data_IF_277581660613
#
_entry.id   IF_277581660613
#
_cell.length_a   1.000
_cell.length_b   1.000
_cell.length_c   1.000
_cell.angle_alpha   90.00
_cell.angle_beta   90.00
_cell.angle_gamma   90.00
#
_symmetry.space_group_name_H-M   'P 1'
#
loop_
_entity.id
_entity.type
_entity.pdbx_description
1 polymer ?
#
# COMPACT_ATOMS: atom_id res chain seq x y z
N UNK A 1 17.36 -2.80 -2.74
CA UNK A 1 15.26 -3.00 -3.28
C UNK A 1 15.44 -2.44 -4.72
N UNK A 2 14.71 -3.23 -5.74
CA UNK A 2 14.32 -3.14 -6.98
C UNK A 2 13.57 -1.36 -6.39
N UNK A 3 13.22 -1.18 -6.13
CA UNK A 3 12.46 0.12 -5.53
C UNK A 3 13.21 1.43 -5.83
N UNK A 4 14.65 1.33 -5.54
CA UNK A 4 15.89 2.09 -5.30
C UNK A 4 16.58 1.86 -6.83
N UNK A 5 16.38 1.28 -7.80
CA UNK A 5 16.79 1.02 -8.65
C UNK A 5 16.37 1.26 -9.91
N UNK A 6 15.95 2.61 -10.19
CA UNK A 6 15.14 3.15 -11.97
C UNK A 6 15.34 2.27 -13.02
N UNK A 7 16.99 1.56 -12.94
CA UNK A 7 17.02 0.76 -14.21
C UNK A 7 15.80 -0.66 -13.90
N UNK A 8 15.31 -0.49 -13.06
CA UNK A 8 14.68 -1.82 -12.70
C UNK A 8 13.12 -1.45 -12.75
N UNK A 9 12.89 -0.15 -13.13
CA UNK A 9 11.54 0.36 -12.40
C UNK A 9 10.78 -0.42 -13.24
N UNK A 10 10.48 -1.21 -14.39
CA UNK A 10 9.30 -2.15 -15.13
C UNK A 10 8.86 -3.20 -14.39
N UNK A 11 9.77 -3.61 -13.32
CA UNK A 11 10.25 -4.68 -12.24
C UNK A 11 9.30 -4.13 -10.32
N UNK A 12 9.02 -3.12 -10.94
CA UNK A 12 8.33 -2.32 -9.41
C UNK A 12 6.78 -3.14 -9.13
N UNK A 13 6.81 -3.49 -7.74
CA UNK A 13 5.54 -4.12 -7.73
C UNK A 13 5.40 -5.44 -7.63
N UNK A 14 6.39 -6.00 -8.37
CA UNK A 14 6.43 -7.52 -8.50
C UNK A 14 7.29 -8.39 -7.97
N UNK A 15 7.91 -7.55 -6.52
CA UNK A 15 8.47 -8.72 -5.51
C UNK A 15 8.04 -8.45 -4.30
N UNK A 16 8.19 -9.45 -3.63
CA UNK A 16 7.90 -9.97 -2.14
C UNK A 16 8.58 -10.19 -1.30
N UNK A 17 8.47 -11.00 -0.18
CA UNK A 17 9.24 -11.02 0.71
C UNK A 17 9.65 -12.80 0.71
N UNK A 18 9.16 -13.44 0.23
CA UNK A 18 9.68 -14.86 -0.53
C UNK A 18 8.29 -15.87 0.55
N UNK A 19 7.21 -15.00 0.87
CA UNK A 19 6.07 -16.12 1.09
C UNK A 19 4.79 -15.04 0.86
N UNK A 20 3.82 -16.06 1.21
CA UNK A 20 2.43 -15.86 1.81
C UNK A 20 1.76 -16.05 2.93
N UNK A 21 1.25 -14.92 3.35
CA UNK A 21 0.20 -15.16 4.24
C UNK A 21 -1.57 -15.15 4.71
N UNK A 22 -2.50 -15.76 5.44
CA UNK A 22 -3.53 -15.83 5.27
C UNK A 22 -4.38 -14.49 5.49
N UNK A 23 -5.41 -13.74 5.15
CA UNK A 23 -6.15 -12.51 5.39
C UNK A 23 -6.73 -12.90 6.76
N UNK A 24 -6.58 -11.93 8.05
CA UNK A 24 -7.23 -11.99 9.35
C UNK A 24 -8.44 -10.48 8.69
N UNK A 25 -9.63 -11.17 7.98
CA UNK A 25 -10.81 -10.40 8.18
C UNK A 25 -11.54 -10.79 9.05
N UNK A 26 -12.27 -9.71 9.79
CA UNK A 26 -12.99 -9.27 10.95
C UNK A 26 -14.22 -8.49 11.01
N UNK A 27 -15.25 -8.10 11.72
CA UNK A 27 -16.44 -7.83 11.34
C UNK A 27 -15.66 -6.32 11.95
N UNK A 28 -15.23 -5.35 12.21
CA UNK A 28 -13.81 -4.77 12.27
C UNK A 28 -12.99 -4.45 11.45
N UNK A 29 -12.80 -4.91 9.95
CA UNK A 29 -12.54 -4.76 8.99
C UNK A 29 -12.59 -3.43 8.21
N UNK A 30 -12.56 -2.21 8.47
CA UNK A 30 -13.00 -1.40 7.56
C UNK A 30 -11.94 -1.08 6.54
N UNK A 31 -11.80 -0.36 5.87
CA UNK A 31 -10.79 0.41 4.67
C UNK A 31 -11.51 1.96 4.53
N UNK A 32 -11.30 2.24 5.80
CA UNK A 32 -11.99 3.81 5.52
C UNK A 32 -10.75 4.63 5.76
N UNK A 33 -10.92 6.03 5.13
CA UNK A 33 -9.58 6.54 4.98
C UNK A 33 -9.01 6.71 6.47
N UNK A 34 -7.84 6.91 6.02
CA UNK A 34 -6.29 6.90 6.94
C UNK A 34 -6.05 5.65 7.18
N UNK A 35 -7.09 4.51 7.04
CA UNK A 35 -6.26 3.18 7.29
C UNK A 35 -5.62 2.67 6.10
N UNK A 36 -4.60 2.05 6.66
CA UNK A 36 -3.62 1.52 6.26
C UNK A 36 -4.07 -0.24 6.64
N UNK A 37 -3.45 -1.18 4.83
CA UNK A 37 -4.10 -2.28 4.79
C UNK A 37 -3.26 -3.08 3.63
N UNK A 38 -3.19 -4.24 3.38
CA UNK A 38 -2.60 -5.45 3.01
C UNK A 38 -3.21 -5.60 1.15
N UNK A 39 -2.27 -4.88 0.16
CA UNK A 39 -2.31 -5.45 -0.76
C UNK A 39 -2.60 -6.95 -1.24
N UNK A 40 -3.29 -7.48 -2.05
CA UNK A 40 -3.23 -8.60 -2.33
C UNK A 40 -3.47 -8.92 -3.75
N UNK A 41 -3.38 -10.05 -4.33
CA UNK A 41 -3.80 -10.74 -5.50
C UNK A 41 -4.72 -12.07 -5.83
N UNK A 42 -5.84 -11.73 -4.46
CA UNK A 42 -6.83 -12.78 -4.19
C UNK A 42 -6.62 -12.94 -2.88
N UNK A 43 -7.42 -14.09 -2.32
CA UNK A 43 -7.35 -14.39 -1.16
C UNK A 43 -6.48 -15.07 -0.31
N UNK A 44 -5.89 -14.67 0.27
CA UNK A 44 -4.75 -15.54 1.49
C UNK A 44 -3.49 -15.62 0.45
N UNK A 45 -3.19 -14.01 -0.12
CA UNK A 45 -1.72 -14.24 -0.91
C UNK A 45 -1.11 -12.72 -0.27
N UNK A 46 -1.42 -12.29 0.82
CA UNK A 46 -0.52 -11.35 1.38
C UNK A 46 0.78 -11.36 1.50
N UNK A 47 1.14 -10.28 1.17
CA UNK A 47 2.93 -10.47 1.39
C UNK A 47 3.46 -9.00 1.87
N UNK A 48 4.11 -8.38 1.22
CA UNK A 48 5.02 -7.15 1.70
C UNK A 48 4.45 -5.75 1.20
N UNK A 49 3.53 -6.35 0.37
CA UNK A 49 2.80 -5.05 -0.38
C UNK A 49 1.99 -4.21 0.51
N UNK A 50 1.55 -2.96 1.12
CA UNK A 50 0.73 -2.61 1.81
C UNK A 50 0.43 -0.73 0.75
N UNK A 51 -1.21 -0.42 1.51
CA UNK A 51 -1.53 0.60 1.06
C UNK A 51 -2.52 1.58 2.09
N UNK A 52 -2.29 2.54 1.71
CA UNK A 52 -3.04 3.68 2.76
C UNK A 52 -4.11 4.31 1.90
N UNK A 53 -5.43 4.55 2.67
CA UNK A 53 -6.99 4.70 2.17
C UNK A 53 -6.80 6.01 2.05
N UNK A 54 -6.66 6.71 0.98
CA UNK A 54 -6.72 8.33 0.92
C UNK A 54 -8.23 8.70 0.70
N UNK A 55 -9.31 7.37 0.42
CA UNK A 55 -10.65 7.84 0.10
C UNK A 55 -11.19 6.44 1.19
N UNK A 56 -12.75 6.78 1.40
CA UNK A 56 -13.12 5.72 1.46
C UNK A 56 -13.35 4.27 0.84
N UNK A 57 -12.80 2.91 0.89
CA UNK A 57 -13.18 1.78 0.00
C UNK A 57 -13.56 0.88 1.09
N UNK A 58 -14.98 1.16 1.12
CA UNK A 58 -15.17 0.00 2.01
C UNK A 58 -15.47 -1.36 1.28
N UNK A 59 -15.99 -1.10 -0.09
CA UNK A 59 -15.87 -2.48 -1.11
C UNK A 59 -14.71 -3.59 -0.70
N UNK A 60 -13.44 -3.17 -0.14
CA UNK A 60 -12.35 -3.61 -0.15
C UNK A 60 -12.09 -4.48 1.32
N UNK A 61 -13.55 -4.07 2.08
CA UNK A 61 -13.60 -4.92 3.70
C UNK A 61 -13.54 -6.32 3.89
N UNK A 62 -14.51 -7.21 2.84
CA UNK A 62 -14.07 -8.45 2.98
C UNK A 62 -13.03 -9.17 1.87
N UNK A 63 -11.81 -8.23 1.66
CA UNK A 63 -11.07 -8.69 0.95
C UNK A 63 -9.36 -8.17 1.32
N UNK A 64 -9.45 -7.03 2.31
CA UNK A 64 -7.59 -6.66 2.08
C UNK A 64 -8.03 -6.08 3.65
N UNK A 65 -6.92 -6.89 4.57
CA UNK A 65 -6.83 -6.83 5.66
C UNK A 65 -6.24 -5.34 6.25
N UNK A 66 -7.11 -4.81 7.13
CA UNK A 66 -6.65 -3.63 7.81
C UNK A 66 -6.19 -3.53 8.97
N UNK A 67 -5.08 -3.37 8.92
CA UNK A 67 -3.78 -3.90 10.32
C UNK A 67 -3.62 -2.55 10.80
N UNK A 68 -3.38 -1.29 10.53
CA UNK A 68 -3.34 0.00 11.12
C UNK A 68 -4.22 1.09 10.62
N UNK A 69 -3.41 2.31 11.30
CA UNK A 69 -4.29 3.40 10.54
C UNK A 69 -3.52 4.81 10.71
N UNK A 70 -3.62 5.77 10.39
CA UNK A 70 -2.89 6.90 9.93
C UNK A 70 -2.68 7.82 11.60
N UNK A 71 -2.24 7.98 12.67
CA UNK A 71 -2.82 8.92 13.78
C UNK A 71 -2.45 10.61 13.09
N UNK A 72 -1.19 10.04 12.52
CA UNK A 72 -0.64 11.78 11.96
C UNK A 72 -0.10 11.97 10.72
N UNK A 73 0.12 13.11 9.82
CA UNK A 73 0.73 13.53 8.24
C UNK A 73 -0.09 12.68 7.82
N UNK A 74 -1.55 12.77 7.37
CA UNK A 74 -2.38 12.53 6.26
C UNK A 74 -2.46 13.67 5.16
N UNK A 75 -2.29 14.57 5.71
CA UNK A 75 -1.72 15.75 4.64
C UNK A 75 -0.17 15.40 3.68
N UNK A 76 0.63 14.69 4.22
CA UNK A 76 1.48 14.29 3.59
C UNK A 76 1.45 12.91 2.33
N UNK A 77 0.28 12.30 3.15
CA UNK A 77 -0.30 11.03 2.03
C UNK A 77 -1.01 11.04 0.68
N UNK A 78 -1.86 12.78 1.49
CA UNK A 78 -2.37 13.36 0.44
C UNK A 78 -1.41 14.02 -0.59
N UNK A 79 -0.86 14.78 -0.57
CA UNK A 79 0.53 15.24 -1.38
C UNK A 79 1.28 14.30 -2.16
N UNK A 80 1.25 12.85 -1.61
CA UNK A 80 2.11 11.64 -2.16
C UNK A 80 0.88 11.57 -3.36
N UNK A 81 -0.33 11.42 -3.00
CA UNK A 81 -1.55 10.98 -3.93
C UNK A 81 -1.51 11.77 -5.00
N UNK A 82 -1.22 13.31 -5.12
CA UNK A 82 -0.68 14.06 -6.13
C UNK A 82 0.08 14.61 -7.43
N UNK A 83 0.77 14.01 -6.57
CA UNK A 83 2.25 13.71 -7.45
C UNK A 83 1.83 13.64 -8.97
N UNK A 84 2.34 14.08 -9.87
CA UNK A 84 3.09 13.89 -11.20
C UNK A 84 3.06 12.43 -11.62
N UNK A 85 2.41 11.76 -12.15
CA UNK A 85 2.76 10.28 -12.51
C UNK A 85 2.83 9.82 -14.45
N UNK A 86 3.03 8.71 -14.17
CA UNK A 86 3.52 8.09 -15.49
C UNK A 86 1.73 7.60 -15.96
N UNK A 87 1.89 6.84 -17.35
CA UNK A 87 0.50 5.43 -17.82
C UNK A 87 0.43 4.49 -16.66
N UNK A 88 1.28 4.10 -16.10
CA UNK A 88 1.34 3.01 -15.11
C UNK A 88 0.97 3.48 -14.11
N UNK A 89 0.59 4.88 -13.57
CA UNK A 89 0.63 5.47 -12.12
C UNK A 89 1.76 5.53 -11.47
N UNK A 90 3.14 5.59 -11.79
CA UNK A 90 3.96 5.87 -11.09
C UNK A 90 4.17 7.08 -11.06
N UNK A 91 4.94 7.75 -9.83
CA UNK A 91 5.21 9.00 -9.83
C UNK A 91 6.40 9.02 -11.15
N UNK A 92 6.18 10.34 -11.49
CA UNK A 92 7.55 10.78 -12.16
C UNK A 92 8.61 11.04 -11.63
N UNK A 93 8.76 11.67 -10.50
CA UNK A 93 9.91 11.70 -9.25
C UNK A 93 9.48 10.20 -8.01
N UNK A 94 10.94 9.59 -7.88
CA UNK A 94 10.62 8.65 -7.23
C UNK A 94 10.34 9.33 -5.48
N UNK A 95 8.89 8.37 -4.78
CA UNK A 95 8.50 8.29 -4.01
C UNK A 95 9.30 7.67 -2.85
N UNK A 96 10.15 7.57 -1.64
CA UNK A 96 10.93 6.31 -1.15
C UNK A 96 10.29 6.44 0.63
N UNK A 97 10.19 5.47 1.03
CA UNK A 97 10.05 5.41 2.40
C UNK A 97 11.84 5.05 2.68
N UNK A 98 12.12 5.68 3.33
CA UNK A 98 13.47 6.21 3.56
C UNK A 98 13.55 5.48 5.10
N UNK A 99 13.04 5.47 6.13
CA UNK A 99 12.94 4.61 7.30
C UNK A 99 11.67 4.42 7.54
N UNK A 100 11.54 3.22 8.58
CA UNK A 100 10.56 3.13 9.50
C UNK A 100 11.02 2.88 10.94
N UNK A 101 10.62 3.54 11.75
CA UNK A 101 11.08 2.96 13.32
C UNK A 101 9.61 2.23 14.15
N UNK A 102 10.36 1.61 15.44
CA UNK A 102 8.86 1.63 16.15
C UNK A 102 9.36 1.60 17.45
#
# INVERSE_FOLDING_TARGET
PLSKDDSKSALWGTGGPGYKFADEIHADNKNDVGTIAMANAGPNTNGSQFFINVNPNNFLDTKHTVFGKVIKGMDVVSEIEGVATNPSDRPLSPVVIEKITF
#
